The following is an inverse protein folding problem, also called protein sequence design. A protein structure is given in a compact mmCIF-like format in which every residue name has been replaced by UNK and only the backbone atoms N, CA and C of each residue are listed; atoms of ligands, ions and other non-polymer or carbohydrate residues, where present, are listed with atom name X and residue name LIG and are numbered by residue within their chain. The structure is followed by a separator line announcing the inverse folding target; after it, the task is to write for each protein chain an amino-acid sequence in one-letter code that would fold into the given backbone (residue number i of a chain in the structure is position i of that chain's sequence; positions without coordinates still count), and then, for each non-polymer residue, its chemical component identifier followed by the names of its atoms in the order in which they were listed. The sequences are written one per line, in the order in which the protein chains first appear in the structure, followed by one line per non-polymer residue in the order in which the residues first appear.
data_IF_439888135264
#
_entry.id   IF_439888135264
#
_cell.length_a   1.000
_cell.length_b   1.000
_cell.length_c   1.000
_cell.angle_alpha   90.00
_cell.angle_beta   90.00
_cell.angle_gamma   90.00
#
_symmetry.space_group_name_H-M   'P 1'
#
loop_
_entity.id
_entity.type
_entity.pdbx_description
1 polymer ?
#
# COMPACT_ATOMS: atom_id res chain seq x y z
N UNK A 1 15.12 9.31 -18.81
CA UNK A 1 14.95 8.58 -17.38
C UNK A 1 13.24 8.66 -16.87
N UNK A 2 13.42 7.44 -16.31
CA UNK A 2 12.17 7.04 -15.91
C UNK A 2 11.87 7.72 -14.33
N UNK A 3 10.46 8.42 -14.11
CA UNK A 3 9.86 8.58 -12.63
C UNK A 3 8.97 7.98 -12.03
N UNK A 4 9.29 7.45 -10.92
CA UNK A 4 7.97 7.07 -9.90
C UNK A 4 7.90 8.05 -9.03
N UNK A 5 7.03 8.13 -8.88
CA UNK A 5 5.99 8.48 -7.66
C UNK A 5 5.39 7.64 -6.72
N UNK A 6 5.97 7.47 -5.44
CA UNK A 6 5.74 6.47 -4.08
C UNK A 6 5.06 7.53 -2.79
N UNK A 7 4.25 6.46 -2.54
CA UNK A 7 3.68 7.31 -1.37
C UNK A 7 3.87 6.61 0.18
N UNK A 8 3.82 7.03 1.16
CA UNK A 8 4.17 6.48 2.28
C UNK A 8 5.80 6.03 2.74
N UNK A 9 6.49 7.08 1.93
CA UNK A 9 8.13 6.83 2.03
C UNK A 9 8.64 6.79 3.38
N UNK A 10 8.20 6.91 4.77
CA UNK A 10 8.63 7.72 5.88
C UNK A 10 9.22 6.37 6.67
N UNK A 11 9.07 5.52 6.47
CA UNK A 11 9.73 4.02 6.77
C UNK A 11 9.00 2.31 6.10
N UNK A 12 9.44 1.26 6.25
CA UNK A 12 9.12 0.62 5.79
C UNK A 12 8.54 0.02 4.30
N UNK A 13 8.37 -0.57 3.81
CA UNK A 13 7.70 -1.00 2.27
C UNK A 13 7.93 0.57 1.55
N UNK A 14 7.32 1.30 1.32
CA UNK A 14 7.44 3.08 0.75
C UNK A 14 9.25 3.45 1.17
N UNK A 15 9.83 2.83 1.91
CA UNK A 15 10.84 3.38 1.93
C UNK A 15 11.95 2.81 1.07
N UNK A 16 11.63 1.48 1.14
CA UNK A 16 12.31 0.17 0.15
C UNK A 16 12.63 0.18 -0.85
N UNK A 17 11.19 0.49 -1.41
CA UNK A 17 10.78 0.29 -2.76
C UNK A 17 11.47 1.49 -3.43
N UNK A 18 11.19 2.90 -2.70
CA UNK A 18 11.94 4.78 -2.94
C UNK A 18 13.16 3.78 -2.96
N UNK A 19 14.08 3.30 -2.25
CA UNK A 19 15.74 2.80 -2.25
C UNK A 19 15.93 1.70 -3.50
N UNK A 20 14.94 1.17 -3.63
CA UNK A 20 15.27 -0.10 -4.62
C UNK A 20 15.07 0.41 -5.80
N UNK A 21 14.15 1.58 -6.77
CA UNK A 21 14.01 2.33 -7.63
C UNK A 21 15.20 3.08 -7.50
N UNK A 22 15.66 3.67 -6.60
CA UNK A 22 17.26 4.44 -6.94
C UNK A 22 18.47 4.09 -6.83
N UNK A 23 18.68 2.90 -6.86
CA UNK A 23 19.72 1.92 -6.99
C UNK A 23 19.22 1.34 -8.34
N UNK A 24 18.58 1.81 -9.32
CA UNK A 24 18.33 1.15 -10.56
C UNK A 24 18.33 2.48 -11.39
N UNK A 25 18.78 3.57 -10.79
CA UNK A 25 18.91 4.87 -11.96
C UNK A 25 17.36 5.30 -12.10
N UNK A 26 16.56 5.17 -11.85
CA UNK A 26 14.82 5.74 -11.33
C UNK A 26 15.23 7.28 -11.22
N UNK A 27 14.56 8.23 -11.58
CA UNK A 27 13.92 9.30 -10.67
C UNK A 27 13.13 8.79 -9.78
N UNK A 28 13.08 9.07 -8.61
CA UNK A 28 12.39 8.50 -7.30
C UNK A 28 11.27 9.97 -6.80
N UNK A 29 10.46 10.17 -6.59
CA UNK A 29 9.51 11.16 -6.17
C UNK A 29 9.38 10.38 -4.52
N UNK A 30 9.53 10.66 -3.53
CA UNK A 30 9.32 10.01 -2.54
C UNK A 30 8.38 10.90 -1.76
N UNK A 31 7.27 10.71 -1.20
CA UNK A 31 6.28 11.48 -0.65
C UNK A 31 5.91 10.53 0.62
N UNK A 32 5.51 11.81 1.72
CA UNK A 32 5.24 11.40 2.90
C UNK A 32 4.24 12.68 3.56
N UNK A 33 3.77 12.47 4.69
CA UNK A 33 2.87 13.53 5.46
C UNK A 33 3.70 14.93 5.92
N UNK A 34 5.20 14.44 6.38
CA UNK A 34 5.42 15.07 6.81
C UNK A 34 7.19 14.62 6.33
N UNK A 35 7.87 15.37 5.44
CA UNK A 35 8.81 15.25 4.51
C UNK A 35 10.58 15.24 5.69
N UNK A 36 10.77 14.24 5.79
CA UNK A 36 12.41 14.02 6.14
C UNK A 36 13.07 13.76 5.08
N UNK A 37 14.48 14.48 5.15
CA UNK A 37 15.49 14.37 4.10
C UNK A 37 16.54 13.30 4.31
N UNK A 38 16.58 12.57 5.42
CA UNK A 38 17.13 11.71 6.31
C UNK A 38 17.10 10.45 6.25
N UNK A 39 15.90 10.04 5.62
CA UNK A 39 15.56 8.72 5.64
C UNK A 39 16.25 8.02 4.61
N UNK A 40 16.38 8.75 3.41
CA UNK A 40 16.81 8.01 1.91
C UNK A 40 18.40 8.93 1.82
N UNK A 41 19.39 7.86 1.25
CA UNK A 41 20.64 8.37 0.37
C UNK A 41 20.39 9.73 -0.27
N UNK A 42 21.03 10.79 -0.02
CA UNK A 42 21.35 11.91 -0.67
C UNK A 42 21.14 11.51 -2.42
N UNK A 43 20.66 11.87 -2.68
CA UNK A 43 20.81 12.14 -4.57
C UNK A 43 20.23 12.92 -5.72
N UNK A 44 20.98 12.87 -6.96
CA UNK A 44 20.29 14.38 -7.52
C UNK A 44 19.34 13.98 -8.35
N UNK A 45 18.56 12.05 -8.10
CA UNK A 45 17.48 11.40 -8.28
C UNK A 45 16.36 11.22 -7.50
N UNK A 46 16.81 11.68 -6.40
CA UNK A 46 15.62 11.64 -5.25
C UNK A 46 14.89 13.07 -5.08
N UNK A 47 13.50 13.12 -5.28
CA UNK A 47 13.04 14.44 -4.68
C UNK A 47 12.33 13.78 -3.00
N UNK A 48 11.88 14.76 -2.39
CA UNK A 48 11.12 14.00 -1.26
C UNK A 48 10.15 15.14 -1.16
N UNK A 49 8.66 15.34 -1.13
CA UNK A 49 7.59 15.93 -1.12
C UNK A 49 6.69 15.63 0.18
N UNK A 50 5.95 16.51 0.05
CA UNK A 50 5.15 16.30 1.18
C UNK A 50 3.57 15.98 0.27
N UNK A 51 3.03 15.29 0.95
CA UNK A 51 1.48 14.65 0.53
C UNK A 51 0.74 13.90 1.55
N UNK A 52 -0.17 14.49 2.34
CA UNK A 52 -1.17 13.56 2.62
C UNK A 52 -2.15 13.23 1.50
N UNK A 53 -2.35 11.85 1.21
CA UNK A 53 -3.57 11.59 0.40
C UNK A 53 -4.81 11.50 0.60
N UNK A 54 -4.91 11.83 2.31
CA UNK A 54 -6.45 12.29 2.41
C UNK A 54 -6.56 13.53 2.05
N UNK A 55 -6.25 14.79 1.65
CA UNK A 55 -6.27 16.23 1.46
C UNK A 55 -5.70 16.48 -0.24
N UNK A 56 -7.01 16.80 -0.84
CA UNK A 56 -7.14 17.10 -2.50
C UNK A 56 -6.00 17.74 -2.73
N UNK A 57 -5.88 19.13 -1.90
CA UNK A 57 -5.11 20.33 -2.22
C UNK A 57 -3.43 19.99 -2.07
N UNK A 58 -3.04 18.75 -1.38
CA UNK A 58 -1.86 18.20 -1.03
C UNK A 58 -1.37 16.92 -2.04
N UNK A 59 -2.86 16.49 -2.74
CA UNK A 59 -2.69 15.58 -4.09
C UNK A 59 -2.11 16.56 -5.11
N UNK A 60 -2.96 17.46 -5.72
CA UNK A 60 -2.94 18.43 -6.23
C UNK A 60 -1.26 19.56 -6.39
N UNK A 61 -1.18 19.71 -5.43
CA UNK A 61 0.48 20.61 -4.56
C UNK A 61 1.52 19.41 -5.21
N UNK A 62 1.48 17.93 -5.10
CA UNK A 62 2.88 17.60 -5.08
C UNK A 62 2.74 16.60 -6.57
N UNK A 63 1.35 16.52 -6.96
CA UNK A 63 1.45 15.92 -8.38
C UNK A 63 2.01 17.17 -9.20
N UNK A 64 1.90 18.36 -9.36
CA UNK A 64 2.59 19.43 -9.84
C UNK A 64 4.07 19.75 -9.57
N UNK A 65 4.42 19.50 -8.34
CA UNK A 65 5.93 19.26 -7.93
C UNK A 65 6.40 18.34 -9.11
N UNK A 66 5.95 16.75 -8.77
CA UNK A 66 6.42 15.90 -9.28
C UNK A 66 6.73 16.06 -10.66
N UNK A 67 5.51 16.59 -11.78
CA UNK A 67 5.92 16.78 -13.33
C UNK A 67 5.56 15.63 -14.21
N UNK A 68 6.03 15.02 -14.91
CA UNK A 68 5.63 13.54 -15.47
C UNK A 68 6.17 12.92 -14.78
N UNK A 69 5.28 11.93 -14.68
CA UNK A 69 5.27 10.39 -13.99
C UNK A 69 5.13 9.40 -15.11
N UNK A 70 6.09 7.98 -14.68
CA UNK A 70 5.94 6.95 -15.86
C UNK A 70 5.27 5.58 -14.68
N UNK A 71 5.37 5.94 -13.36
CA UNK A 71 4.80 5.13 -12.46
C UNK A 71 4.52 5.19 -11.30
N UNK A 72 3.13 5.67 -11.08
CA UNK A 72 2.49 5.59 -9.54
C UNK A 72 2.49 4.20 -8.48
N UNK A 73 3.02 4.86 -7.33
CA UNK A 73 3.18 3.24 -6.27
C UNK A 73 2.24 4.22 -5.21
N UNK A 74 0.88 3.53 -5.10
CA UNK A 74 0.07 3.79 -4.07
C UNK A 74 0.73 2.68 -2.95
N UNK A 75 1.37 3.37 -2.09
CA UNK A 75 1.76 2.47 -0.52
C UNK A 75 1.14 2.71 0.53
N UNK A 76 1.20 4.33 0.55
CA UNK A 76 0.59 4.94 1.67
C UNK A 76 -0.52 4.04 2.36
N UNK A 77 -0.76 3.97 3.90
CA UNK A 77 -1.88 3.20 4.36
C UNK A 77 -1.66 2.82 6.13
N UNK A 78 -3.04 2.87 6.35
CA UNK A 78 -2.74 2.80 7.96
C UNK A 78 -3.65 1.46 8.17
N UNK A 79 -2.79 0.77 9.11
CA UNK A 79 -4.18 -0.45 9.94
C UNK A 79 -4.51 -0.35 11.32
N UNK A 80 -6.15 -1.50 11.35
CA UNK A 80 -6.59 -1.46 12.81
C UNK A 80 -6.47 -2.51 13.16
N UNK A 81 -7.06 -2.84 13.98
CA UNK A 81 -7.77 -4.01 14.82
C UNK A 81 -9.01 -3.58 15.95
N UNK A 82 -9.91 -4.44 15.31
CA UNK A 82 -11.05 -4.36 16.97
C UNK A 82 -11.96 -5.73 16.63
N UNK A 83 -12.39 -6.25 17.48
CA UNK A 83 -14.05 -7.00 17.36
C UNK A 83 -14.73 -6.22 16.72
N UNK A 84 -15.31 -6.53 15.29
CA UNK A 84 -16.06 -5.95 14.69
C UNK A 84 -17.14 -4.74 15.04
N UNK A 85 -18.20 -5.61 16.38
CA UNK A 85 -19.16 -4.75 16.97
C UNK A 85 -18.31 -3.44 17.57
N UNK A 86 -17.29 -3.60 18.29
CA UNK A 86 -16.27 -2.62 19.10
C UNK A 86 -15.54 -1.49 18.17
N UNK A 87 -15.50 -2.04 16.57
CA UNK A 87 -14.27 -0.85 15.98
C UNK A 87 -15.19 0.36 15.95
N UNK A 88 -14.92 1.52 16.58
CA UNK A 88 -15.68 2.69 16.31
C UNK A 88 -15.47 3.41 14.98
N UNK A 89 -16.58 3.61 14.44
CA UNK A 89 -16.83 4.21 13.04
C UNK A 89 -16.05 5.42 12.76
N UNK A 90 -15.18 6.12 13.14
CA UNK A 90 -14.31 7.16 12.86
C UNK A 90 -13.09 6.57 12.26
N UNK A 91 -12.52 5.32 13.59
CA UNK A 91 -11.39 4.68 13.22
C UNK A 91 -11.74 4.20 11.57
N UNK A 92 -13.09 3.22 11.13
CA UNK A 92 -13.64 2.85 9.94
C UNK A 92 -13.60 3.41 8.93
N UNK A 93 -13.65 4.98 9.56
CA UNK A 93 -14.25 5.88 8.13
C UNK A 93 -12.76 6.27 7.79
N UNK A 94 -11.60 6.39 8.64
CA UNK A 94 -10.04 7.03 8.90
C UNK A 94 -9.77 5.61 8.00
N UNK A 95 -9.73 4.63 7.83
CA UNK A 95 -9.27 3.58 7.87
C UNK A 95 -9.22 3.82 5.85
N UNK A 96 -10.62 3.70 5.56
CA UNK A 96 -11.59 3.95 4.02
C UNK A 96 -10.79 5.37 3.49
N UNK A 97 -10.85 6.39 4.46
CA UNK A 97 -10.03 7.37 3.75
C UNK A 97 -8.83 7.66 3.41
N UNK A 98 -8.02 6.56 4.37
CA UNK A 98 -6.65 7.09 3.38
C UNK A 98 -6.12 5.94 2.58
N UNK A 99 -6.60 4.38 3.25
CA UNK A 99 -6.56 3.30 2.16
C UNK A 99 -6.77 3.04 1.11
N UNK A 100 -8.37 3.82 0.70
CA UNK A 100 -9.45 3.63 0.01
C UNK A 100 -9.64 5.07 -1.22
N UNK A 101 -10.20 5.78 -0.19
CA UNK A 101 -10.40 7.43 -1.07
C UNK A 101 -9.49 7.80 -1.43
N UNK A 102 -7.91 8.02 -0.23
CA UNK A 102 -7.09 8.48 -0.94
C UNK A 102 -5.88 7.79 -2.20
N UNK A 103 -5.91 6.58 -1.97
CA UNK A 103 -5.52 5.64 -3.34
C UNK A 103 -6.64 5.95 -4.62
N UNK A 104 -7.58 6.18 -4.19
CA UNK A 104 -8.54 6.61 -5.45
C UNK A 104 -8.48 7.84 -5.84
N UNK A 105 -8.13 8.62 -5.10
CA UNK A 105 -8.24 10.59 -5.45
C UNK A 105 -6.70 10.49 -6.15
N UNK A 106 -5.30 10.22 -5.56
CA UNK A 106 -3.97 9.89 -6.26
C UNK A 106 -4.54 9.95 -7.56
N UNK A 107 -4.78 8.68 -8.16
CA UNK A 107 -4.62 7.73 -8.84
C UNK A 107 -5.40 8.82 -10.25
N UNK A 108 -6.43 9.04 -9.49
CA UNK A 108 -7.61 9.88 -10.95
C UNK A 108 -6.46 11.16 -10.88
N UNK A 109 -6.12 11.68 -9.72
CA UNK A 109 -4.84 13.21 -10.05
C UNK A 109 -3.46 12.41 -11.46
N UNK A 110 -3.51 11.46 -11.44
CA UNK A 110 -2.19 11.09 -11.95
C UNK A 110 -2.38 10.26 -13.65
N UNK A 111 -3.81 9.49 -13.64
CA UNK A 111 -4.19 9.09 -14.84
C UNK A 111 -4.87 10.20 -16.04
N UNK A 112 -5.03 11.44 -16.05
CA UNK A 112 -4.81 12.42 -16.80
C UNK A 112 -3.12 12.31 -17.95
N UNK A 113 -2.60 12.72 -17.51
CA UNK A 113 -0.86 12.07 -18.26
C UNK A 113 -0.79 11.11 -18.62
N UNK A 114 -1.19 10.01 -17.91
CA UNK A 114 -0.49 8.36 -18.27
C UNK A 114 -1.79 8.65 -19.13
N UNK A 115 -2.80 8.74 -19.38
CA UNK A 115 -3.65 8.25 -20.46
C UNK A 115 -3.97 9.67 -21.93
N UNK A 116 -3.33 10.64 -21.85
CA UNK A 116 -2.52 11.88 -22.78
C UNK A 116 -1.05 11.21 -23.78
N UNK A 117 -0.25 10.34 -22.99
CA UNK A 117 0.96 9.72 -22.90
C UNK A 117 0.76 8.51 -24.04
N UNK A 118 -0.24 7.60 -23.75
CA UNK A 118 -0.60 6.45 -23.95
C UNK A 118 0.09 5.37 -23.45
N UNK A 119 0.81 5.69 -22.21
CA UNK A 119 1.50 5.16 -21.40
C UNK A 119 2.01 5.52 -19.74
N UNK A 120 1.72 4.10 -19.09
CA UNK A 120 1.95 4.54 -17.40
C UNK A 120 1.82 3.04 -16.59
N UNK A 121 1.71 3.35 -15.46
CA UNK A 121 1.70 2.07 -14.76
C UNK A 121 1.28 2.67 -13.00
N UNK A 122 0.30 1.94 -12.66
CA UNK A 122 -0.46 1.61 -11.69
C UNK A 122 -0.17 0.74 -10.95
N UNK A 123 0.65 0.98 -9.34
CA UNK A 123 0.72 -0.09 -8.49
C UNK A 123 0.07 0.07 -7.30
N UNK A 124 -1.06 -0.43 -6.74
CA UNK A 124 -1.77 -0.37 -5.34
C UNK A 124 -0.89 -1.71 -4.63
N UNK A 125 -0.17 -1.20 -3.31
CA UNK A 125 0.05 -2.00 -2.10
C UNK A 125 -1.07 -2.25 -1.22
N UNK A 126 -1.78 -3.46 -1.52
CA UNK A 126 -2.77 -3.96 -0.75
C UNK A 126 -2.51 -4.51 0.83
N UNK A 127 -2.92 -5.79 0.61
CA UNK A 127 -2.68 -6.86 1.67
C UNK A 127 -3.28 -8.61 1.07
N UNK A 128 -2.65 -9.65 1.68
CA UNK A 128 -2.98 -10.66 1.64
C UNK A 128 -3.86 -11.05 2.58
N UNK A 129 -4.47 -10.41 3.46
CA UNK A 129 -5.34 -10.17 4.08
C UNK A 129 -6.70 -9.89 3.70
N UNK A 130 -6.72 -9.67 2.33
CA UNK A 130 -7.88 -9.62 1.34
C UNK A 130 -8.33 -11.18 0.86
N UNK A 131 -7.16 -12.04 0.95
CA UNK A 131 -6.88 -13.54 0.65
C UNK A 131 -8.23 -14.31 1.24
N UNK A 132 -7.59 -14.34 2.77
CA UNK A 132 -7.92 -14.63 4.04
C UNK A 132 -8.88 -14.20 4.72
N UNK A 133 -9.74 -14.67 5.80
CA UNK A 133 -10.35 -13.74 6.96
C UNK A 133 -10.05 -14.06 7.89
N UNK A 134 -9.44 -13.03 8.68
CA UNK A 134 -8.80 -12.84 10.04
C UNK A 134 -9.66 -12.26 10.77
N UNK A 135 -9.68 -12.40 11.79
CA UNK A 135 -10.17 -12.30 13.20
C UNK A 135 -9.79 -10.91 13.76
N UNK A 136 -9.95 -9.57 13.98
CA UNK A 136 -10.06 -8.17 14.44
C UNK A 136 -9.71 -7.26 13.02
N UNK A 137 -9.53 -8.41 11.89
CA UNK A 137 -8.75 -7.30 10.86
C UNK A 137 -10.77 -6.67 9.78
N UNK A 138 -11.60 -6.94 10.29
CA UNK A 138 -12.84 -6.79 9.55
C UNK A 138 -12.59 -5.45 8.49
N UNK A 139 -12.14 -4.21 9.51
CA UNK A 139 -12.43 -2.66 8.68
C UNK A 139 -11.35 -2.67 7.80
N UNK A 140 -10.18 -2.86 8.08
CA UNK A 140 -8.55 -2.75 7.60
C UNK A 140 -9.10 -4.02 6.46
N UNK A 141 -9.38 -4.79 6.37
CA UNK A 141 -9.48 -6.08 4.91
C UNK A 141 -10.77 -4.84 4.46
N UNK A 142 -11.51 -5.10 4.82
CA UNK A 142 -12.72 -3.50 3.91
C UNK A 142 -12.15 -3.13 3.33
N UNK A 143 -11.16 -2.12 3.67
CA UNK A 143 -10.85 -1.09 3.34
C UNK A 143 -9.67 -1.57 1.84
N UNK A 144 -8.94 -2.88 2.21
CA UNK A 144 -8.25 -2.86 1.42
C UNK A 144 -9.01 -4.00 0.17
N UNK A 145 -10.03 -5.09 0.71
CA UNK A 145 -10.33 -5.36 -1.15
C UNK A 145 -11.53 -4.29 -1.56
N UNK A 146 -11.61 -3.48 -1.06
CA UNK A 146 -12.17 -2.28 -1.92
C UNK A 146 -10.89 -1.43 -2.80
N UNK A 147 -9.84 -1.47 -2.82
CA UNK A 147 -8.63 -1.06 -3.50
C UNK A 147 -8.84 -2.27 -4.58
N UNK A 148 -8.66 -3.65 -4.00
CA UNK A 148 -8.44 -4.57 -4.86
C UNK A 148 -9.50 -4.46 -6.21
N UNK A 149 -11.47 -4.37 -5.51
CA UNK A 149 -12.11 -4.42 -6.61
C UNK A 149 -11.97 -3.30 -7.36
N UNK A 150 -11.48 -2.14 -6.60
CA UNK A 150 -11.55 -0.74 -7.84
C UNK A 150 -10.12 -0.62 -9.10
N UNK A 151 -8.85 -1.64 -8.25
CA UNK A 151 -7.95 -1.98 -9.37
C UNK A 151 -7.98 -2.59 -10.44
N UNK A 152 -8.95 -3.74 -10.15
CA UNK A 152 -9.56 -4.46 -11.12
C UNK A 152 -10.23 -4.29 -12.23
N UNK A 153 -11.57 -3.13 -11.86
CA UNK A 153 -12.26 -2.33 -12.53
C UNK A 153 -11.54 -1.10 -13.61
N UNK A 154 -10.70 -1.01 -13.04
CA UNK A 154 -9.80 0.19 -13.69
C UNK A 154 -8.82 -0.42 -14.45
N UNK A 155 -8.46 -1.50 -14.43
CA UNK A 155 -7.14 -2.46 -15.32
C UNK A 155 -8.14 -2.36 -16.41
N UNK A 156 -9.45 -2.28 -17.28
CA UNK A 156 -9.74 -2.67 -17.89
C UNK A 156 -10.37 -1.74 -18.39
N UNK A 157 -10.34 -0.70 -17.62
CA UNK A 157 -10.95 0.70 -18.25
C UNK A 157 -9.41 1.31 -18.71
N UNK A 158 -8.15 1.15 -18.50
CA UNK A 158 -7.12 1.92 -18.73
C UNK A 158 -6.32 0.69 -20.03
N UNK A 159 -6.79 -0.36 -20.28
CA UNK A 159 -5.89 -1.32 -21.36
C UNK A 159 -5.84 0.09 -22.23
N UNK A 160 -7.02 0.16 -22.99
CA UNK A 160 -7.14 1.04 -24.42
C UNK A 160 -6.64 1.78 -24.58
N UNK A 161 -5.78 2.74 -23.63
CA UNK A 161 -4.64 3.49 -23.29
C UNK A 161 -3.40 3.54 -22.76
N UNK A 162 -3.12 1.95 -23.07
CA UNK A 162 -1.62 1.63 -23.11
C UNK A 162 -1.67 1.85 -21.24
N UNK A 163 -2.13 2.06 -20.33
CA UNK A 163 -2.00 1.91 -18.85
C UNK A 163 -2.15 0.92 -18.39
N UNK A 164 -1.44 0.33 -17.61
CA UNK A 164 -1.27 -0.63 -16.75
C UNK A 164 -1.59 -0.53 -15.16
N UNK A 165 -2.17 -1.86 -15.01
CA UNK A 165 -2.84 -1.48 -12.88
C UNK A 165 -2.15 -2.85 -12.19
N UNK A 166 -1.55 -2.66 -11.69
CA UNK A 166 -1.12 -4.32 -10.25
C UNK A 166 -1.58 -4.00 -9.46
N UNK A 167 -1.93 -5.11 -8.67
CA UNK A 167 -2.07 -5.14 -7.17
C UNK A 167 -0.73 -5.54 -6.71
N UNK A 168 -0.07 -5.38 -5.65
CA UNK A 168 0.92 -5.99 -4.58
C UNK A 168 0.17 -6.12 -3.51
N UNK A 169 0.23 -7.84 -3.08
CA UNK A 169 -0.32 -8.13 -1.87
C UNK A 169 0.75 -9.03 -1.08
N UNK A 170 1.06 -7.88 -0.44
CA UNK A 170 2.22 -7.79 0.53
C UNK A 170 1.50 -9.42 2.14
N UNK A 171 2.50 -9.97 2.80
CA UNK A 171 1.61 -10.63 3.47
C UNK A 171 2.15 -10.19 5.31
N UNK A 172 2.40 -10.62 6.32
CA UNK A 172 2.62 -10.01 7.54
C UNK A 172 4.13 -9.95 7.59
N UNK A 173 4.25 -8.36 7.80
CA UNK A 173 5.98 -7.91 7.42
C UNK A 173 6.32 -7.08 9.05
N UNK A 174 6.60 -8.33 10.61
CA UNK A 174 6.85 -8.04 11.21
C UNK A 174 8.12 -6.27 11.30
N UNK A 175 9.19 -6.71 10.82
CA UNK A 175 10.42 -5.91 10.47
C UNK A 175 10.09 -4.37 10.05
N UNK A 176 8.69 -3.92 9.93
CA UNK A 176 8.36 -3.08 10.00
C UNK A 176 7.48 -2.26 10.85
N UNK A 177 7.28 -0.29 10.91
CA UNK A 177 6.62 -0.08 11.82
C UNK A 177 5.38 0.01 11.77
N UNK A 178 4.36 -0.89 10.56
CA UNK A 178 2.93 -0.94 10.29
C UNK A 178 2.25 -1.18 11.69
N UNK A 179 2.65 -1.96 12.59
CA UNK A 179 2.22 -2.77 13.21
C UNK A 179 1.68 -1.65 14.60
N UNK A 180 3.43 -0.77 15.02
CA UNK A 180 3.34 -0.12 16.11
C UNK A 180 2.30 1.19 15.57
N UNK A 181 2.56 1.65 14.09
CA UNK A 181 1.69 2.49 13.46
C UNK A 181 0.06 2.67 13.92
N UNK A 182 -0.60 0.86 13.60
CA UNK A 182 -1.80 0.76 14.11
C UNK A 182 -2.08 0.62 15.71
N UNK A 183 -1.43 0.45 16.44
CA UNK A 183 -2.03 0.45 17.93
C UNK A 183 -2.65 1.66 18.17
N UNK A 184 -2.51 3.22 17.74
CA UNK A 184 -3.79 3.64 18.33
C UNK A 184 -5.03 3.59 17.48
N UNK A 185 -4.96 2.62 16.69
CA UNK A 185 -6.47 2.18 16.08
C UNK A 185 -6.92 1.35 16.23
N UNK A 186 -6.09 0.73 17.53
CA UNK A 186 -6.38 -0.95 18.47
C UNK A 186 -7.53 -0.50 19.48
N UNK A 187 -8.77 -1.08 19.08
CA UNK A 187 -9.54 -1.34 20.12
C UNK A 187 -10.47 -2.21 20.82
N UNK A 188 -11.14 -2.14 22.00
CA UNK A 188 -12.15 -3.23 22.33
C UNK A 188 -11.35 -4.42 23.01
N UNK A 189 -9.93 -4.24 23.02
CA UNK A 189 -9.32 -5.71 23.48
C UNK A 189 -9.33 -5.80 25.21
N UNK A 190 -9.95 -4.97 25.87
CA UNK A 190 -9.85 -4.59 27.04
C UNK A 190 -11.82 -5.36 27.46
N UNK A 191 -12.77 -5.51 26.48
CA UNK A 191 -14.02 -6.16 26.74
C UNK A 191 -14.16 -7.44 27.06
N UNK A 192 -14.40 -7.34 27.80
CA UNK A 192 -14.47 -8.71 28.82
C UNK A 192 -15.49 -9.94 28.30
N UNK A 193 -16.19 -9.98 27.35
CA UNK A 193 -16.89 -10.68 26.24
C UNK A 193 -15.75 -11.41 25.11
N UNK A 194 -14.73 -10.34 24.71
CA UNK A 194 -13.67 -10.66 23.33
C UNK A 194 -12.65 -11.08 24.10
N UNK A 195 -11.88 -11.19 25.32
CA UNK A 195 -10.88 -10.90 26.01
C UNK A 195 -10.26 -12.46 25.67
N UNK A 196 -10.88 -13.62 25.84
CA UNK A 196 -9.80 -14.98 25.37
C UNK A 196 -10.00 -14.84 23.94
N UNK A 197 -10.97 -14.34 23.01
CA UNK A 197 -10.90 -14.41 21.83
C UNK A 197 -10.00 -13.52 21.10
N UNK A 198 -9.29 -12.42 21.51
CA UNK A 198 -8.77 -11.35 21.12
C UNK A 198 -6.87 -12.03 21.38
N UNK A 199 -7.13 -12.83 22.62
CA UNK A 199 -5.67 -13.38 23.21
C UNK A 199 -5.58 -15.01 22.49
N UNK A 200 -6.16 -15.33 21.71
CA UNK A 200 -5.95 -16.80 20.89
C UNK A 200 -6.10 -15.70 19.55
N UNK A 201 -6.50 -15.13 18.78
CA UNK A 201 -6.26 -14.38 17.98
C UNK A 201 -4.78 -13.75 17.59
N UNK A 202 -4.82 -12.99 18.74
CA UNK A 202 -3.01 -13.00 18.59
C UNK A 202 -2.08 -13.76 18.79
N UNK A 203 -1.80 -14.65 19.39
CA UNK A 203 -0.67 -15.26 19.81
C UNK A 203 -0.94 -16.21 17.75
N UNK A 204 -1.73 -16.25 17.40
CA UNK A 204 -2.09 -16.91 15.94
C UNK A 204 -1.26 -15.65 15.24
N UNK A 205 -1.49 -14.63 14.90
CA UNK A 205 -1.06 -13.52 14.43
C UNK A 205 0.44 -13.47 14.93
N UNK A 206 1.37 -13.72 16.19
CA UNK A 206 2.31 -13.40 16.43
C UNK A 206 2.95 -14.46 16.75
N UNK A 207 2.73 -15.84 15.72
CA UNK A 207 3.48 -16.80 15.87
C UNK A 207 4.78 -16.82 14.66
N UNK A 208 5.90 -16.93 15.60
CA UNK A 208 7.15 -16.73 15.10
C UNK A 208 7.78 -17.62 13.96
N UNK A 209 7.32 -18.89 14.21
CA UNK A 209 7.40 -19.96 13.60
C UNK A 209 6.52 -19.99 11.71
N UNK A 210 5.26 -18.87 11.59
CA UNK A 210 5.07 -18.68 10.37
C UNK A 210 5.80 -18.23 9.19
N UNK A 211 5.72 -17.95 7.90
CA UNK A 211 5.96 -17.29 7.09
C UNK A 211 6.09 -15.97 7.03
N UNK A 212 6.94 -14.90 6.65
CA UNK A 212 6.44 -13.39 6.93
C UNK A 212 7.04 -13.20 5.52
N UNK A 213 6.42 -11.85 5.03
CA UNK A 213 6.86 -11.15 4.08
C UNK A 213 8.11 -9.75 4.51
N UNK A 214 9.38 -9.83 3.86
CA UNK A 214 10.03 -9.11 4.16
C UNK A 214 10.12 -7.93 3.08
N UNK A 215 10.86 -6.60 3.43
CA UNK A 215 10.35 -5.41 2.78
C UNK A 215 10.53 -5.22 1.42
N UNK A 216 12.10 -6.20 1.55
CA UNK A 216 12.47 -6.90 -0.03
C UNK A 216 11.68 -7.77 -0.93
N UNK A 217 10.92 -8.47 -0.52
CA UNK A 217 10.09 -9.19 -1.50
C UNK A 217 8.89 -7.88 -1.91
N UNK A 218 8.52 -6.97 -1.35
CA UNK A 218 7.26 -6.23 -1.67
C UNK A 218 8.37 -5.01 -2.58
N UNK A 219 9.49 -5.00 -2.61
CA UNK A 219 10.50 -3.65 -3.67
C UNK A 219 10.32 -4.49 -4.88
N UNK A 220 11.11 -5.78 -4.84
CA UNK A 220 10.84 -6.67 -5.80
C UNK A 220 10.00 -7.05 -6.76
N UNK A 221 8.69 -7.21 -5.99
CA UNK A 221 7.30 -7.33 -6.85
C UNK A 221 6.66 -5.75 -7.19
N UNK A 222 7.04 -4.78 -6.73
CA UNK A 222 6.60 -3.47 -7.33
C UNK A 222 7.57 -3.22 -8.29
N UNK A 223 8.35 -3.82 -8.29
CA UNK A 223 9.74 -3.25 -9.18
C UNK A 223 8.85 -4.38 -10.92
N UNK A 224 8.80 -5.49 -9.95
CA UNK A 224 8.65 -5.99 -11.48
C UNK A 224 7.13 -5.55 -11.95
N UNK A 225 6.00 -5.17 -11.25
CA UNK A 225 4.91 -4.70 -11.32
C UNK A 225 5.04 -3.34 -12.33
N UNK A 226 6.32 -2.40 -12.20
CA UNK A 226 6.62 -1.38 -12.74
C UNK A 226 7.12 -1.87 -14.58
N UNK A 227 7.96 -3.10 -14.43
CA UNK A 227 9.15 -2.55 -15.34
C UNK A 227 8.63 -4.21 -16.64
N UNK A 228 8.28 -4.90 -15.73
CA UNK A 228 7.87 -6.44 -16.28
C UNK A 228 6.14 -5.84 -17.37
N UNK A 229 6.08 -6.24 -18.82
CA UNK A 229 4.54 -5.75 -19.24
C UNK A 229 4.23 -7.30 -19.07
N UNK A 230 4.40 -8.00 -18.79
CA UNK A 230 3.83 -9.69 -18.58
C UNK A 230 3.91 -9.84 -17.29
N UNK A 231 3.82 -8.84 -16.23
CA UNK A 231 2.83 -9.15 -15.19
C UNK A 231 2.11 -8.99 -14.32
N UNK A 232 1.42 -10.18 -14.51
CA UNK A 232 0.02 -10.68 -13.74
C UNK A 232 -0.62 -9.07 -13.38
N UNK A 233 -2.22 -8.98 -12.98
CA UNK A 233 -2.69 -8.21 -11.95
C UNK A 233 -2.82 -8.47 -10.63
N UNK A 234 -2.47 -9.60 -9.92
CA UNK A 234 -2.03 -9.13 -8.49
C UNK A 234 -0.57 -10.27 -8.53
N UNK A 235 -0.06 -9.58 -7.85
CA UNK A 235 1.19 -9.98 -7.40
C UNK A 235 1.59 -10.23 -5.81
N UNK A 236 1.46 -11.72 -5.13
CA UNK A 236 1.51 -11.96 -4.47
C UNK A 236 3.16 -11.47 -3.78
N UNK A 237 3.17 -10.98 -2.31
CA UNK A 237 4.97 -10.70 -2.19
C UNK A 237 4.82 -11.30 -0.77
N UNK A 238 5.95 -12.08 -0.52
CA UNK A 238 6.42 -12.80 0.45
C UNK A 238 5.81 -14.06 0.48
N UNK A 239 6.24 -15.08 0.91
CA UNK A 239 6.05 -16.04 1.08
C UNK A 239 5.03 -16.61 2.70
N UNK A 240 4.12 -16.04 3.80
CA UNK A 240 2.90 -16.24 3.71
C UNK A 240 1.88 -15.62 2.80
N UNK A 241 2.04 -14.80 2.07
CA UNK A 241 1.01 -14.22 0.89
C UNK A 241 0.83 -15.40 -0.22
N UNK A 242 1.95 -15.76 -0.63
CA UNK A 242 1.95 -16.97 -1.59
C UNK A 242 1.50 -18.56 -0.84
N UNK A 243 1.54 -18.55 0.71
CA UNK A 243 1.10 -19.82 1.43
C UNK A 243 -0.27 -19.50 1.65
N UNK A 244 -1.33 -18.30 1.93
CA UNK A 244 -2.23 -18.04 1.64
C UNK A 244 -3.26 -18.26 0.35
N UNK A 245 -2.63 -17.62 -0.56
CA UNK A 245 -3.46 -17.67 -1.64
C UNK A 245 -3.21 -19.24 -2.47
N UNK A 246 -2.45 -20.01 -2.07
CA UNK A 246 -2.75 -21.41 -2.17
C UNK A 246 -3.99 -22.75 -1.22
N UNK A 247 -4.34 -21.79 -0.26
CA UNK A 247 -5.29 -22.06 0.40
C UNK A 247 -6.37 -21.75 0.48
N UNK A 248 -6.48 -20.64 -0.58
CA UNK A 248 -7.99 -19.90 -1.19
C UNK A 248 -8.40 -20.06 -2.17
N UNK A 249 -7.55 -21.49 -3.03
CA UNK A 249 -8.43 -22.14 -3.63
C UNK A 249 -8.70 -23.33 -3.83
#
# INVERSE_FOLDING_TARGET
MKTVLITGCSSGFGLEIARHFLARDWQVVATMRTPREDVLPPSERLRVLALDVTNQDSIRAAIDAAGPIDVLVNNAGVGAAAPAELAPLDTVRALFETNTIGTIALTQAVLPQFRQRGAGVVVNVTSSVTLKALPLLSAYRASKAAVNAYTESMAAELEPFGVRAHLVLPGRAPDTRFADNARANMHGFEHDAYAEFVEKAFARMLDASAPITHVQDVADAVWRAATDPSSPLRILAGADAEAWAAEAR
#
